data_IF_627982029404
#
_entry.id   IF_627982029404
#
_cell.length_a   1.000
_cell.length_b   1.000
_cell.length_c   1.000
_cell.angle_alpha   90.00
_cell.angle_beta   90.00
_cell.angle_gamma   90.00
#
_symmetry.space_group_name_H-M   'P 1'
#
loop_
_entity.id
_entity.type
_entity.pdbx_description
1 polymer ?
#
# COMPACT_ATOMS: atom_id res chain seq x y z
N UNK A 1 11.78 0.76 17.65
CA UNK A 1 11.79 0.91 15.65
C UNK A 1 10.94 0.08 15.37
N UNK A 2 10.31 -0.22 14.86
CA UNK A 2 9.25 -1.30 14.00
C UNK A 2 9.78 -2.34 13.95
N UNK A 3 8.80 -3.25 13.84
CA UNK A 3 9.25 -5.13 14.22
C UNK A 3 9.62 -5.26 12.73
N UNK A 4 10.34 -6.05 12.04
CA UNK A 4 10.66 -6.83 11.03
C UNK A 4 9.46 -7.49 10.22
N UNK A 5 8.04 -8.24 11.24
CA UNK A 5 6.83 -8.37 10.86
C UNK A 5 6.11 -7.02 10.24
N UNK A 6 5.88 -6.13 11.19
CA UNK A 6 5.49 -4.84 10.53
C UNK A 6 5.71 -4.49 9.39
N UNK A 7 7.44 -4.26 9.67
CA UNK A 7 7.82 -3.92 8.29
C UNK A 7 7.59 -5.15 7.10
N UNK A 8 7.39 -6.03 6.65
CA UNK A 8 7.18 -6.75 5.77
C UNK A 8 5.58 -6.65 5.35
N UNK A 9 4.43 -6.38 6.53
CA UNK A 9 3.76 -5.63 6.30
C UNK A 9 3.11 -4.58 5.67
N UNK A 10 3.68 -3.65 6.34
CA UNK A 10 4.08 -2.13 5.61
C UNK A 10 4.02 -2.37 3.89
N UNK A 11 5.11 -2.86 3.70
CA UNK A 11 6.08 -3.04 2.60
C UNK A 11 4.98 -3.84 1.60
N UNK A 12 4.30 -5.30 2.42
CA UNK A 12 3.07 -5.58 1.32
C UNK A 12 2.05 -4.72 1.40
N UNK A 13 1.47 -4.06 1.97
CA UNK A 13 0.58 -2.86 1.81
C UNK A 13 0.88 -2.34 0.68
N UNK A 14 2.42 -1.28 0.53
CA UNK A 14 2.75 -0.23 -0.35
C UNK A 14 2.97 -1.10 -1.72
N UNK A 15 3.56 -2.52 -1.62
CA UNK A 15 3.41 -2.89 -2.74
C UNK A 15 1.62 -3.26 -3.58
N UNK A 16 0.83 -3.93 -2.84
CA UNK A 16 -0.60 -3.42 -3.12
C UNK A 16 -1.29 -2.23 -3.40
N UNK A 17 -0.65 -1.30 -3.22
CA UNK A 17 -1.54 0.09 -3.68
C UNK A 17 -0.54 0.56 -4.93
N UNK A 18 0.65 0.00 -5.45
CA UNK A 18 0.98 0.34 -6.30
C UNK A 18 0.84 -0.65 -7.45
N UNK A 19 0.06 -1.99 -7.47
CA UNK A 19 -0.10 -2.80 -8.44
C UNK A 19 -1.26 -3.43 -8.72
N UNK A 20 -1.81 -3.24 -7.29
CA UNK A 20 -3.63 -3.88 -7.08
C UNK A 20 -4.57 -3.00 -7.33
N UNK A 21 -4.08 -1.91 -6.18
CA UNK A 21 -5.40 -0.57 -5.85
C UNK A 21 -5.26 0.51 -6.92
N UNK A 22 -4.02 0.54 -7.61
CA UNK A 22 -3.72 1.29 -8.79
C UNK A 22 -4.88 1.08 -10.11
N UNK A 23 -6.03 0.69 -10.10
CA UNK A 23 -6.47 -0.02 -11.15
C UNK A 23 -7.72 1.04 -11.40
N UNK A 24 -7.54 2.33 -12.11
CA UNK A 24 -7.66 2.79 -13.22
C UNK A 24 -6.81 2.79 -14.40
N UNK A 25 -7.15 2.14 -15.10
CA UNK A 25 -6.56 1.41 -16.46
C UNK A 25 -7.03 2.74 -17.09
N UNK A 26 -6.03 4.13 -17.59
CA UNK A 26 -6.29 4.75 -18.70
C UNK A 26 -6.87 4.44 -19.56
N UNK A 27 -8.23 5.24 -20.39
CA UNK A 27 -8.76 4.82 -21.53
C UNK A 27 -7.87 4.27 -22.48
N UNK A 28 -6.83 5.08 -22.47
CA UNK A 28 -5.56 4.69 -23.77
C UNK A 28 -5.11 3.43 -23.60
N UNK A 29 -5.04 2.86 -22.31
CA UNK A 29 -4.45 1.02 -21.82
C UNK A 29 -5.53 0.74 -22.19
N UNK A 30 -6.71 0.68 -21.76
CA UNK A 30 -7.98 -0.04 -22.20
C UNK A 30 -7.89 -0.33 -23.96
N UNK A 31 -8.19 0.60 -24.27
CA UNK A 31 -8.12 0.90 -25.84
C UNK A 31 -7.02 0.11 -26.22
N UNK A 32 -5.62 0.26 -26.04
CA UNK A 32 -4.46 -0.44 -26.67
C UNK A 32 -5.04 -2.10 -26.27
N UNK A 33 -4.92 -2.45 -24.95
CA UNK A 33 -5.80 -3.73 -24.89
C UNK A 33 -6.97 -4.20 -25.37
N UNK A 34 -8.03 -3.72 -26.02
CA UNK A 34 -9.03 -4.04 -26.70
C UNK A 34 -8.37 -4.26 -28.05
N UNK A 35 -7.27 -3.35 -28.64
CA UNK A 35 -6.89 -3.61 -30.22
C UNK A 35 -6.19 -4.61 -30.07
N UNK A 36 -5.41 -5.38 -29.06
CA UNK A 36 -4.45 -6.23 -28.91
C UNK A 36 -5.46 -8.01 -29.13
N UNK A 37 -6.26 -7.46 -28.46
CA UNK A 37 -7.36 -8.76 -28.50
C UNK A 37 -7.82 -8.95 -30.29
N UNK A 38 -8.72 -7.86 -30.86
CA UNK A 38 -9.14 -7.53 -31.91
C UNK A 38 -8.06 -8.22 -32.82
N UNK A 39 -6.94 -7.74 -32.91
CA UNK A 39 -6.00 -7.98 -34.06
C UNK A 39 -5.11 -9.15 -33.84
N UNK A 40 -5.10 -10.34 -32.95
CA UNK A 40 -4.77 -11.48 -32.58
C UNK A 40 -2.99 -11.10 -32.39
N UNK A 41 -2.27 -10.32 -32.04
CA UNK A 41 -1.44 -9.89 -32.07
C UNK A 41 -0.64 -10.91 -31.09
N UNK A 42 0.09 -11.06 -31.50
CA UNK A 42 1.39 -12.35 -31.27
C UNK A 42 1.50 -12.29 -29.61
N UNK A 43 1.37 -12.81 -28.37
CA UNK A 43 1.86 -12.47 -27.05
C UNK A 43 3.58 -12.56 -26.62
N UNK A 44 3.95 -11.23 -27.48
CA UNK A 44 5.15 -11.60 -26.99
C UNK A 44 5.59 -10.18 -26.00
N UNK A 45 3.91 -10.07 -24.71
CA UNK A 45 3.99 -9.72 -24.04
C UNK A 45 3.71 -10.78 -22.70
N UNK A 46 3.61 -12.38 -22.77
CA UNK A 46 3.48 -13.00 -22.01
C UNK A 46 4.45 -13.08 -21.30
N UNK A 47 5.74 -13.19 -21.27
CA UNK A 47 6.86 -12.46 -19.98
C UNK A 47 6.37 -11.28 -19.11
N UNK A 48 5.60 -10.53 -19.57
CA UNK A 48 5.41 -9.09 -18.59
C UNK A 48 3.99 -9.84 -18.40
N UNK A 49 3.02 -10.30 -18.64
CA UNK A 49 2.30 -10.51 -17.99
C UNK A 49 2.11 -11.19 -17.10
N UNK A 50 2.96 -12.89 -17.06
CA UNK A 50 3.45 -13.69 -16.45
C UNK A 50 3.81 -13.08 -14.86
N UNK A 51 5.28 -12.01 -15.46
CA UNK A 51 6.01 -11.42 -14.33
C UNK A 51 5.02 -11.14 -13.44
N UNK A 52 3.93 -9.97 -14.33
CA UNK A 52 2.80 -8.99 -13.09
C UNK A 52 2.07 -10.01 -12.37
N UNK A 53 1.59 -11.34 -13.06
CA UNK A 53 0.72 -12.12 -12.13
C UNK A 53 1.36 -12.60 -11.25
N UNK A 54 2.79 -13.00 -11.34
CA UNK A 54 3.69 -13.53 -10.34
C UNK A 54 4.01 -12.58 -9.08
N UNK A 55 3.97 -11.34 -9.65
CA UNK A 55 3.96 -10.20 -8.45
C UNK A 55 2.79 -9.88 -7.90
N UNK A 56 1.78 -9.67 -8.56
CA UNK A 56 0.22 -9.83 -8.01
C UNK A 56 0.39 -10.79 -6.85
N UNK A 57 0.37 -11.84 -7.42
CA UNK A 57 0.32 -13.02 -6.94
C UNK A 57 1.12 -13.66 -5.02
N UNK A 58 1.82 -13.04 -5.17
CA UNK A 58 3.50 -12.93 -4.16
C UNK A 58 2.50 -11.69 -2.94
N UNK A 59 1.38 -10.73 -3.46
CA UNK A 59 0.96 -9.56 -2.02
C UNK A 59 -0.15 -10.56 -1.18
N UNK A 60 -0.47 -10.85 -0.23
CA UNK A 60 -1.33 -10.44 0.28
C UNK A 60 -2.18 -9.68 0.49
N UNK A 61 -3.51 -9.65 -0.36
CA UNK A 61 -4.15 -8.78 -0.81
C UNK A 61 -5.27 -8.50 0.95
N UNK A 62 -5.33 -9.66 1.24
CA UNK A 62 -6.53 -9.40 2.36
C UNK A 62 -5.30 -8.93 4.07
N UNK A 63 -4.56 -8.92 3.66
CA UNK A 63 -3.56 -8.22 4.90
C UNK A 63 -3.20 -6.68 4.13
N UNK A 64 -3.21 -6.53 3.35
CA UNK A 64 -2.85 -5.10 2.33
C UNK A 64 -4.34 -4.32 2.61
N UNK A 65 -5.66 -4.88 2.51
CA UNK A 65 -6.78 -4.61 2.62
C UNK A 65 -7.02 -3.70 4.17
N UNK A 66 -6.34 -4.65 5.23
CA UNK A 66 -6.24 -4.76 6.57
C UNK A 66 -5.92 -3.27 7.13
N UNK A 67 -4.89 -3.11 6.30
CA UNK A 67 -3.46 -2.08 6.72
C UNK A 67 -4.08 -0.71 5.88
N UNK A 68 -4.73 -1.22 4.47
CA UNK A 68 -5.42 0.37 3.94
C UNK A 68 -6.82 0.61 4.61
N UNK A 69 -7.68 0.00 5.31
CA UNK A 69 -8.63 0.35 5.86
C UNK A 69 -8.52 1.07 6.92
N UNK A 70 -7.11 0.59 7.81
CA UNK A 70 -6.51 1.44 9.10
C UNK A 70 -6.12 2.27 8.36
N UNK A 71 -5.53 2.96 7.42
CA UNK A 71 -4.68 3.84 6.71
C UNK A 71 -5.65 4.76 6.30
N UNK A 72 -7.34 4.57 5.86
CA UNK A 72 -8.12 5.69 5.81
C UNK A 72 -9.13 6.04 6.64
N UNK A 73 -8.86 5.53 7.71
CA UNK A 73 -9.25 6.20 8.97
C UNK A 73 -9.29 7.19 9.81
N UNK A 74 -10.26 7.86 10.41
CA UNK A 74 -10.48 9.45 10.60
C UNK A 74 -9.25 9.25 12.01
N UNK A 75 -9.02 8.16 12.76
CA UNK A 75 -8.59 8.37 14.09
C UNK A 75 -6.74 8.50 13.56
N UNK A 76 -6.14 8.51 12.13
CA UNK A 76 -5.15 8.35 11.93
C UNK A 76 -5.19 9.77 11.15
N UNK A 77 -3.77 10.46 12.04
CA UNK A 77 -3.56 12.03 11.49
C UNK A 77 -2.91 12.08 9.95
N UNK A 78 -3.85 13.55 9.68
CA UNK A 78 -3.34 13.94 8.17
C UNK A 78 -1.32 13.38 7.84
N UNK A 79 -1.06 14.40 8.73
CA UNK A 79 0.39 14.20 8.64
C UNK A 79 1.22 12.12 8.58
N UNK A 80 0.74 11.99 9.24
CA UNK A 80 0.79 10.71 9.22
C UNK A 80 1.16 9.53 8.04
N UNK A 81 -0.38 9.89 7.51
CA UNK A 81 -1.18 9.46 6.07
C UNK A 81 0.11 9.78 5.37
N UNK A 82 0.27 11.04 5.41
CA UNK A 82 1.30 11.58 4.01
C UNK A 82 3.06 11.15 4.31
N UNK A 83 3.14 11.16 5.66
CA UNK A 83 4.31 10.57 6.09
C UNK A 83 4.59 8.81 5.26
N UNK A 84 3.85 8.10 5.79
CA UNK A 84 3.61 6.85 5.35
C UNK A 84 3.22 6.55 4.10
N UNK A 85 2.87 7.61 2.74
CA UNK A 85 2.55 7.26 1.76
C UNK A 85 3.78 7.43 0.92
N UNK A 86 4.17 8.57 1.69
CA UNK A 86 5.55 9.11 0.85
C UNK A 86 6.89 8.04 0.88
N UNK A 87 6.96 7.59 2.01
CA UNK A 87 7.94 6.52 2.20
C UNK A 87 7.98 4.94 2.10
N UNK A 88 6.48 4.52 1.86
CA UNK A 88 6.54 3.30 1.65
C UNK A 88 6.10 3.30 -0.14
N UNK A 89 5.02 3.76 -0.52
CA UNK A 89 4.39 4.00 -1.75
C UNK A 89 5.09 4.95 -2.66
N UNK A 90 5.65 5.94 -2.58
CA UNK A 90 6.13 6.90 -3.51
C UNK A 90 7.93 6.88 -3.42
N UNK A 91 8.30 5.85 -2.11
CA UNK A 91 9.79 5.46 -1.99
C UNK A 91 11.07 6.80 -1.75
N UNK A 92 10.17 7.93 -1.67
CA UNK A 92 11.04 8.96 -1.22
C UNK A 92 12.06 9.07 -0.28
N UNK A 93 13.15 9.54 -0.08
CA UNK A 93 14.25 9.80 0.79
C UNK A 93 13.80 10.93 1.84
N UNK A 94 14.33 10.23 3.45
CA UNK A 94 13.34 10.71 4.63
C UNK A 94 14.02 12.68 4.58
N UNK A 95 14.93 13.15 3.80
CA UNK A 95 15.39 14.34 3.70
C UNK A 95 13.99 15.06 2.86
N UNK A 96 13.59 14.73 2.07
CA UNK A 96 12.30 14.28 0.85
C UNK A 96 11.23 15.17 1.77
N UNK A 97 11.22 13.90 2.40
CA UNK A 97 9.59 13.91 3.31
C UNK A 97 9.70 14.71 4.01
N UNK A 98 10.76 15.55 4.65
CA UNK A 98 11.08 16.21 5.83
C UNK A 98 10.68 17.98 5.11
N UNK A 99 11.05 17.83 3.81
CA UNK A 99 11.05 19.28 3.64
C UNK A 99 9.62 19.63 3.12
N UNK A 100 8.96 18.20 2.38
CA UNK A 100 7.93 18.38 1.84
C UNK A 100 6.52 18.65 3.13
N UNK A 101 6.92 18.13 3.89
CA UNK A 101 6.29 17.91 5.45
C UNK A 101 6.28 19.16 6.41
N UNK A 102 7.31 19.91 6.23
CA UNK A 102 7.72 20.80 7.11
C UNK A 102 7.97 20.86 8.27
N UNK A 103 8.58 19.41 8.33
CA UNK A 103 9.40 18.55 9.55
C UNK A 103 10.73 19.42 9.85
N UNK A 104 10.95 19.68 10.75
CA UNK A 104 12.11 19.42 11.49
C UNK A 104 13.43 18.78 11.36
N UNK A 105 15.04 18.72 10.77
CA UNK A 105 15.70 17.91 10.99
C UNK A 105 15.69 17.22 12.10
N UNK A 106 16.37 15.77 11.17
CA UNK A 106 15.99 14.59 12.41
C UNK A 106 15.12 14.12 13.17
N UNK A 107 13.80 14.96 12.89
CA UNK A 107 12.43 14.68 13.06
C UNK A 107 11.60 13.13 12.82
N UNK A 108 12.33 12.50 11.21
CA UNK A 108 11.70 11.63 10.42
C UNK A 108 11.47 10.58 11.16
N UNK A 109 12.56 10.39 11.71
CA UNK A 109 12.07 8.40 12.18
C UNK A 109 11.35 8.58 13.01
N UNK A 110 11.31 9.36 14.25
CA UNK A 110 10.20 9.91 15.50
C UNK A 110 9.04 10.18 15.07
N UNK A 111 9.02 10.76 13.87
CA UNK A 111 7.48 10.82 13.25
C UNK A 111 6.77 9.80 12.41
N UNK A 112 7.98 8.92 11.84
CA UNK A 112 7.83 7.41 11.13
C UNK A 112 7.36 6.71 12.19
N UNK A 113 7.86 5.90 13.41
CA UNK A 113 7.72 5.50 14.04
C UNK A 113 6.16 6.03 15.29
N UNK A 114 5.93 7.14 15.18
CA UNK A 114 4.53 7.24 15.30
C UNK A 114 3.84 6.92 14.84
N UNK A 115 4.07 7.27 13.81
CA UNK A 115 2.70 7.15 12.23
C UNK A 115 2.45 5.37 12.40
N UNK A 116 3.59 4.70 12.40
CA UNK A 116 3.23 3.13 12.24
C UNK A 116 2.63 2.35 13.77
N UNK A 117 2.95 3.19 14.90
CA UNK A 117 2.44 2.56 15.76
C UNK A 117 1.07 3.15 15.73
N UNK A 118 1.06 4.28 15.51
CA UNK A 118 -0.55 4.66 15.01
C UNK A 118 -1.40 3.73 14.36
N UNK A 119 -0.85 3.35 13.20
CA UNK A 119 -1.69 2.55 12.03
C UNK A 119 -1.87 1.07 12.60
N UNK A 120 -0.32 0.79 13.02
CA UNK A 120 -0.86 -0.60 13.66
C UNK A 120 -1.98 -0.49 14.71
N UNK A 121 -2.48 -0.01 15.68
CA UNK A 121 -2.91 0.18 17.18
C UNK A 121 -4.53 -0.08 15.93
N UNK A 122 -4.48 0.70 15.29
CA UNK A 122 -5.96 0.83 14.79
C UNK A 122 -6.08 -0.48 14.19
N UNK A 123 -4.90 -0.99 13.25
CA UNK A 123 -5.28 -2.55 12.54
C UNK A 123 -5.23 -3.65 13.80
N UNK A 124 -4.86 -3.49 15.09
CA UNK A 124 -4.97 -4.35 16.26
C UNK A 124 -6.82 -4.44 16.18
N UNK A 125 -7.15 -3.38 16.35
CA UNK A 125 -8.43 -2.67 17.48
C UNK A 125 -9.78 -3.15 15.85
N UNK A 126 -9.34 -2.91 15.12
CA UNK A 126 -10.03 -3.49 13.93
C UNK A 126 -10.19 -5.30 14.05
N UNK A 127 -8.96 -5.47 14.21
CA UNK A 127 -8.80 -7.20 14.14
C UNK A 127 -9.85 -7.71 15.33
N UNK A 128 -9.57 -7.12 16.46
CA UNK A 128 -9.92 -7.95 17.36
C UNK A 128 -11.78 -7.54 17.47
N UNK A 129 -12.07 -6.23 16.75
CA UNK A 129 -13.43 -6.35 16.24
C UNK A 129 -13.90 -7.43 15.24
N UNK A 130 -13.29 -8.01 14.15
CA UNK A 130 -13.87 -8.97 13.26
C UNK A 130 -13.78 -9.99 14.32
N UNK A 131 -12.90 -10.55 15.03
CA UNK A 131 -13.12 -11.70 16.17
C UNK A 131 -14.07 -11.86 16.73
N UNK A 132 -14.40 -10.74 17.48
CA UNK A 132 -15.35 -10.56 18.56
C UNK A 132 -17.23 -10.68 17.43
N UNK A 133 -16.91 -9.98 16.71
CA UNK A 133 -18.11 -10.23 15.51
C UNK A 133 -18.45 -11.92 14.97
N UNK A 134 -17.41 -12.84 14.73
CA UNK A 134 -17.17 -13.78 14.42
C UNK A 134 -17.57 -14.85 15.40
N UNK A 135 -17.36 -14.25 16.94
CA UNK A 135 -17.59 -15.03 17.79
C UNK A 135 -18.97 -15.30 17.81
N UNK A 136 -19.78 -13.87 17.87
CA UNK A 136 -21.44 -13.99 17.79
C UNK A 136 -21.93 -14.78 16.84
N UNK A 137 -21.41 -15.19 16.11
CA UNK A 137 -22.45 -15.62 14.67
C UNK A 137 -22.33 -17.28 15.19
#
# INVERSE_FOLDING_TARGET
MADKYTEQRLTNWARANRECFRVQKGATQAFCESLRYLYGMPEEEDGHIARACTRIRSIDIDDANRIDQAYRSQDLRMIHKRLLRMYYISNLPPKAIEKRLSLADRTFSRCKEEAIYKLMSIVSANEERLEKTAELR
#
